data_IF_159788714320
#
_entry.id   IF_159788714320
#
_cell.length_a   1.000
_cell.length_b   1.000
_cell.length_c   1.000
_cell.angle_alpha   90.00
_cell.angle_beta   90.00
_cell.angle_gamma   90.00
#
_symmetry.space_group_name_H-M   'P 1'
#
loop_
_entity.id
_entity.type
_entity.pdbx_description
1 polymer ?
#
# COMPACT_ATOMS: atom_id res chain seq x y z
N UNK A 1 -0.09 -20.96 -0.34
CA UNK A 1 1.07 -20.01 0.31
C UNK A 1 2.13 -20.15 1.25
N UNK A 2 3.60 -20.24 0.75
CA UNK A 2 4.45 -20.76 1.64
C UNK A 2 4.58 -19.59 2.83
N UNK A 3 5.40 -20.34 4.05
CA UNK A 3 4.80 -19.79 5.39
C UNK A 3 6.40 -19.83 5.62
N UNK A 4 6.54 -18.52 6.43
CA UNK A 4 8.34 -18.33 7.13
C UNK A 4 8.39 -18.09 8.22
N UNK A 5 8.26 -19.46 8.79
CA UNK A 5 8.16 -19.34 10.89
C UNK A 5 9.45 -18.12 11.29
N UNK A 6 10.37 -17.58 10.84
CA UNK A 6 11.68 -16.95 11.25
C UNK A 6 10.57 -15.19 11.17
N UNK A 7 9.70 -15.02 10.17
CA UNK A 7 9.25 -13.70 9.40
C UNK A 7 7.69 -13.79 9.33
N UNK A 8 6.84 -14.90 9.59
CA UNK A 8 5.80 -14.34 9.34
C UNK A 8 4.96 -13.80 10.94
N UNK A 9 4.20 -13.14 11.14
CA UNK A 9 3.83 -13.38 12.46
C UNK A 9 2.67 -15.29 12.57
N UNK A 10 2.95 -15.21 13.85
CA UNK A 10 2.73 -16.75 14.78
C UNK A 10 1.35 -17.37 13.62
N UNK A 11 0.43 -16.35 14.06
CA UNK A 11 -1.24 -16.75 13.39
C UNK A 11 -1.39 -17.08 11.96
N UNK A 12 0.13 -16.45 11.01
CA UNK A 12 -0.15 -16.93 9.73
C UNK A 12 1.06 -18.60 9.14
N UNK A 13 1.57 -18.81 10.61
CA UNK A 13 2.09 -20.25 10.38
C UNK A 13 1.40 -21.20 10.36
N UNK A 14 -0.14 -21.43 10.49
CA UNK A 14 -0.91 -22.31 10.47
C UNK A 14 -2.24 -22.21 10.21
N UNK A 15 -2.01 -20.77 8.94
CA UNK A 15 -3.43 -20.56 8.69
C UNK A 15 -4.12 -21.18 7.68
N UNK A 16 -5.29 -21.75 7.97
CA UNK A 16 -6.43 -22.31 7.19
C UNK A 16 -7.33 -21.28 6.65
N UNK A 17 -7.98 -21.50 5.68
CA UNK A 17 -9.28 -20.54 5.07
C UNK A 17 -10.09 -21.07 6.07
N UNK A 18 -11.15 -19.92 7.73
CA UNK A 18 -12.14 -20.38 8.04
C UNK A 18 -13.89 -20.25 7.31
N UNK A 19 -14.03 -21.51 6.71
CA UNK A 19 -15.47 -21.31 5.92
C UNK A 19 -16.25 -20.33 6.40
N UNK A 20 -16.57 -19.45 7.85
CA UNK A 20 -17.73 -18.53 7.48
C UNK A 20 -17.12 -17.28 6.94
N UNK A 21 -15.72 -17.24 7.54
CA UNK A 21 -15.35 -16.02 6.92
C UNK A 21 -14.82 -16.31 5.57
N UNK A 22 -14.96 -16.87 4.57
CA UNK A 22 -14.96 -17.35 3.21
C UNK A 22 -16.10 -17.00 2.73
N UNK A 23 -17.66 -17.35 3.62
CA UNK A 23 -18.57 -16.99 3.48
C UNK A 23 -18.99 -15.18 3.67
N UNK A 24 -18.01 -14.74 4.36
CA UNK A 24 -18.43 -13.24 4.84
C UNK A 24 -17.76 -12.52 3.23
N UNK A 25 -16.42 -13.02 3.11
CA UNK A 25 -15.76 -12.33 2.37
C UNK A 25 -16.73 -12.11 0.67
N UNK A 26 -17.31 -13.44 0.20
CA UNK A 26 -17.77 -13.08 -1.00
C UNK A 26 -18.96 -12.24 -0.89
N UNK A 27 -19.61 -12.61 0.33
CA UNK A 27 -21.10 -11.47 1.10
C UNK A 27 -20.75 -10.22 0.59
N UNK A 28 -19.44 -9.89 1.20
CA UNK A 28 -19.05 -8.53 1.27
C UNK A 28 -18.96 -7.48 -0.03
N UNK A 29 -18.73 -8.27 -1.26
CA UNK A 29 -19.46 -7.70 -2.95
C UNK A 29 -20.40 -7.85 -3.23
N UNK A 30 -20.95 -8.74 -2.81
CA UNK A 30 -22.51 -8.59 -3.43
C UNK A 30 -23.09 -7.96 -2.49
N UNK A 31 -23.17 -7.50 -1.38
CA UNK A 31 -24.10 -6.55 -0.57
C UNK A 31 -23.86 -5.04 -1.46
N UNK A 32 -23.02 -4.70 -2.31
CA UNK A 32 -23.23 -3.26 -2.99
C UNK A 32 -22.82 -3.71 -4.32
N UNK A 33 -24.18 -3.92 -4.73
CA UNK A 33 -24.46 -3.91 -6.60
C UNK A 33 -23.04 -3.39 -7.46
N UNK A 34 -22.80 -1.69 -7.06
CA UNK A 34 -22.03 -1.25 -8.24
C UNK A 34 -20.35 -1.78 -7.73
N UNK A 35 -20.07 -2.13 -6.65
CA UNK A 35 -19.01 -3.22 -6.54
C UNK A 35 -18.90 -4.49 -7.35
N UNK A 36 -19.93 -5.24 -6.76
CA UNK A 36 -20.02 -6.46 -7.56
C UNK A 36 -19.94 -6.44 -8.70
N UNK A 37 -20.70 -5.45 -9.61
CA UNK A 37 -20.59 -4.88 -11.17
C UNK A 37 -18.90 -4.88 -11.87
N UNK A 38 -18.18 -3.91 -10.88
CA UNK A 38 -16.82 -3.87 -11.23
C UNK A 38 -15.77 -4.88 -11.21
N UNK A 39 -16.40 -5.80 -10.00
CA UNK A 39 -15.43 -7.04 -9.64
C UNK A 39 -15.72 -8.25 -10.47
N UNK A 40 -17.39 -8.33 -11.29
CA UNK A 40 -17.38 -9.07 -12.15
C UNK A 40 -17.02 -8.91 -13.66
N UNK A 41 -16.82 -7.43 -14.22
CA UNK A 41 -15.83 -7.10 -15.01
C UNK A 41 -14.32 -7.64 -15.23
N UNK A 42 -13.93 -8.03 -14.14
CA UNK A 42 -12.80 -8.55 -14.18
C UNK A 42 -12.49 -9.61 -14.74
N UNK A 43 -11.50 -9.51 -15.58
CA UNK A 43 -11.04 -11.20 -16.34
C UNK A 43 -9.93 -11.75 -15.67
N UNK A 44 -10.01 -12.99 -15.82
CA UNK A 44 -9.39 -13.97 -14.73
C UNK A 44 -7.49 -13.78 -14.68
N UNK A 45 -6.99 -13.20 -16.26
CA UNK A 45 -6.16 -12.21 -16.08
C UNK A 45 -5.46 -11.44 -14.94
N UNK A 46 -6.56 -10.34 -14.89
CA UNK A 46 -6.99 -9.03 -14.09
C UNK A 46 -6.67 -9.95 -12.42
N UNK A 47 -7.45 -10.56 -12.35
CA UNK A 47 -7.62 -12.14 -10.75
C UNK A 47 -5.90 -11.82 -10.60
N UNK A 48 -5.47 -12.59 -11.44
CA UNK A 48 -4.04 -13.67 -11.24
C UNK A 48 -3.38 -11.78 -11.25
N UNK A 49 -3.48 -11.22 -12.22
CA UNK A 49 -2.45 -9.91 -11.79
C UNK A 49 -2.63 -9.16 -10.03
N UNK A 50 -4.06 -9.12 -9.39
CA UNK A 50 -4.15 -8.89 -8.20
C UNK A 50 -3.67 -9.67 -7.24
N UNK A 51 -3.49 -11.11 -7.36
CA UNK A 51 -2.85 -12.28 -6.69
C UNK A 51 -1.14 -11.61 -6.43
N UNK A 52 -0.68 -11.80 -7.67
CA UNK A 52 0.91 -12.08 -7.74
C UNK A 52 1.27 -10.24 -7.41
N UNK A 53 0.60 -9.22 -7.19
CA UNK A 53 0.88 -7.68 -6.83
C UNK A 53 1.00 -8.31 -5.11
N UNK A 54 -0.23 -9.04 -4.72
CA UNK A 54 -0.61 -9.37 -2.80
C UNK A 54 0.73 -10.22 -2.84
N UNK A 55 1.37 -11.17 -3.06
CA UNK A 55 2.55 -11.73 -3.38
C UNK A 55 3.92 -11.02 -3.13
N UNK A 56 3.73 -10.25 -4.25
CA UNK A 56 5.01 -9.46 -4.58
C UNK A 56 5.51 -8.50 -3.15
N UNK A 57 4.33 -7.72 -2.97
CA UNK A 57 4.42 -6.77 -1.34
C UNK A 57 4.73 -7.50 -0.21
N UNK A 58 4.04 -9.01 -0.24
CA UNK A 58 4.18 -9.88 1.11
C UNK A 58 5.74 -10.72 0.95
N UNK A 59 5.94 -11.12 0.01
CA UNK A 59 7.48 -11.52 -0.38
C UNK A 59 8.68 -10.89 -0.44
N UNK A 60 8.41 -9.31 -0.90
CA UNK A 60 8.88 -8.44 -0.50
C UNK A 60 9.92 -8.04 0.97
N UNK A 61 8.45 -7.73 1.61
CA UNK A 61 8.51 -7.56 3.18
C UNK A 61 9.19 -8.77 4.04
N UNK A 62 9.26 -10.02 3.44
CA UNK A 62 9.74 -11.25 4.54
C UNK A 62 11.23 -11.05 3.87
N UNK A 63 11.75 -10.41 2.58
CA UNK A 63 12.94 -10.54 2.12
C UNK A 63 13.90 -9.47 2.84
N UNK A 64 13.14 -8.11 3.06
CA UNK A 64 13.48 -7.24 3.95
C UNK A 64 13.90 -7.58 5.08
N UNK A 65 12.82 -8.08 6.11
CA UNK A 65 12.40 -9.09 7.53
C UNK A 65 14.18 -9.77 7.22
N UNK A 66 14.05 -10.73 6.25
CA UNK A 66 15.59 -11.54 6.39
C UNK A 66 16.92 -10.73 6.13
N UNK A 67 16.82 -9.87 5.66
CA UNK A 67 17.78 -8.60 5.51
C UNK A 67 17.72 -7.97 7.15
N UNK A 68 17.29 -8.13 7.66
CA UNK A 68 17.20 -7.27 9.00
C UNK A 68 17.81 -8.51 10.27
N UNK A 69 17.20 -9.42 10.02
CA UNK A 69 17.82 -10.79 10.79
C UNK A 69 19.16 -10.94 10.55
N UNK A 70 19.80 -11.11 9.26
CA UNK A 70 21.18 -11.34 9.09
C UNK A 70 22.09 -10.65 9.00
N UNK A 71 21.26 -9.17 9.47
CA UNK A 71 22.43 -7.75 9.57
C UNK A 71 23.38 -7.27 8.17
N UNK A 72 21.91 -7.13 7.25
CA UNK A 72 22.18 -6.57 5.96
C UNK A 72 22.17 -5.46 6.21
N UNK A 73 20.54 -5.22 6.75
CA UNK A 73 20.16 -3.76 7.03
C UNK A 73 19.65 -3.69 8.41
N UNK A 74 19.66 -1.89 9.28
CA UNK A 74 19.60 -2.18 10.48
C UNK A 74 17.66 -2.51 10.63
N UNK A 75 16.86 -2.45 10.10
CA UNK A 75 15.74 -1.90 10.12
C UNK A 75 14.90 -1.62 8.67
N UNK A 76 13.59 -2.30 8.95
CA UNK A 76 12.52 -1.89 7.63
C UNK A 76 11.11 -1.68 8.03
N UNK A 77 10.30 -1.00 7.37
CA UNK A 77 8.98 -0.64 7.88
C UNK A 77 8.01 -1.78 6.72
N UNK A 78 7.14 -2.50 7.61
CA UNK A 78 6.65 -3.55 6.57
C UNK A 78 5.10 -3.39 6.91
N UNK A 79 4.59 -4.05 5.85
CA UNK A 79 2.95 -3.78 5.62
C UNK A 79 2.40 -5.38 5.65
N UNK A 80 2.96 -6.38 6.59
CA UNK A 80 2.25 -6.97 6.78
C UNK A 80 1.04 -7.48 7.65
N UNK A 81 0.09 -7.64 6.76
CA UNK A 81 -1.43 -7.94 6.72
C UNK A 81 -2.09 -6.45 6.46
N UNK A 82 -1.82 -5.67 5.96
CA UNK A 82 -2.16 -4.32 4.89
C UNK A 82 -1.92 -4.42 3.52
N UNK A 83 -1.59 -6.02 2.90
CA UNK A 83 -1.60 -5.89 1.34
C UNK A 83 -2.67 -5.51 0.82
N UNK A 84 -4.14 -5.87 1.09
CA UNK A 84 -5.02 -5.75 0.33
C UNK A 84 -5.48 -3.94 0.19
N UNK A 85 -5.36 -3.59 1.19
CA UNK A 85 -5.50 -1.50 1.12
C UNK A 85 -4.47 -1.24 0.47
N UNK A 86 -3.16 -1.75 -0.02
CA UNK A 86 -2.33 -1.15 -1.07
C UNK A 86 -2.61 -1.39 -2.51
N UNK A 87 -2.75 -3.24 -2.52
CA UNK A 87 -2.47 -3.48 -3.89
C UNK A 87 -4.10 -3.06 -4.90
N UNK A 88 -5.30 -3.60 -3.99
CA UNK A 88 -6.43 -3.17 -4.61
C UNK A 88 -6.87 -1.67 -4.87
N UNK A 89 -6.25 -0.85 -4.44
CA UNK A 89 -6.44 0.19 -4.89
C UNK A 89 -5.36 0.89 -6.16
N UNK A 90 -4.00 -0.33 -5.72
CA UNK A 90 -3.60 0.73 -7.25
C UNK A 90 -3.73 0.03 -8.61
N UNK A 91 -4.69 -1.28 -8.30
CA UNK A 91 -5.07 -2.14 -9.45
C UNK A 91 -6.04 -1.23 -9.93
N UNK A 92 -6.56 -0.47 -9.35
CA UNK A 92 -7.79 0.19 -9.75
C UNK A 92 -7.57 1.48 -10.68
N UNK A 93 -6.35 1.60 -10.52
CA UNK A 93 -5.71 3.24 -11.43
C UNK A 93 -5.41 2.14 -12.73
N UNK A 94 -5.00 3.87 -13.78
CA UNK A 94 -4.44 3.07 -14.63
C UNK A 94 -2.75 3.51 -14.47
N UNK A 95 -2.34 2.35 -14.67
CA UNK A 95 -0.74 2.00 -14.50
C UNK A 95 0.27 2.34 -15.32
N UNK A 96 -0.60 2.47 -16.68
CA UNK A 96 0.92 2.65 -17.70
C UNK A 96 0.27 3.61 -18.45
N UNK A 97 1.37 4.73 -19.36
CA UNK A 97 1.13 5.58 -20.11
C UNK A 97 0.07 4.86 -21.49
N UNK A 98 -0.40 6.01 -22.12
CA UNK A 98 -0.03 7.42 -21.66
C UNK A 98 -1.90 7.39 -20.85
N UNK A 99 -1.55 8.64 -19.82
CA UNK A 99 -2.15 8.73 -18.95
C UNK A 99 -2.45 8.42 -17.54
N UNK A 100 -1.04 8.06 -17.51
CA UNK A 100 -1.30 7.38 -15.95
C UNK A 100 -1.33 7.60 -15.01
N UNK A 101 -2.05 7.55 -13.94
CA UNK A 101 -2.16 7.90 -12.50
C UNK A 101 -1.05 8.53 -11.63
N UNK A 102 -1.07 8.91 -10.55
CA UNK A 102 -0.33 9.29 -9.57
C UNK A 102 -0.65 8.79 -8.37
N UNK A 103 0.86 7.94 -7.48
CA UNK A 103 0.31 7.37 -6.10
C UNK A 103 1.27 8.22 -5.14
N UNK A 104 1.16 8.34 -3.83
CA UNK A 104 1.66 8.78 -2.95
C UNK A 104 1.73 7.91 -2.17
N UNK A 105 2.31 6.45 -1.48
CA UNK A 105 2.06 5.78 -1.31
C UNK A 105 2.94 6.21 0.64
N UNK A 106 2.44 5.60 1.91
CA UNK A 106 3.23 5.53 2.77
C UNK A 106 4.21 4.18 2.80
N UNK A 107 5.23 4.73 3.28
CA UNK A 107 6.49 3.76 3.46
C UNK A 107 6.17 2.36 3.29
N UNK A 108 4.98 1.73 4.22
CA UNK A 108 4.75 0.47 4.56
C UNK A 108 3.80 -0.18 3.09
N UNK A 109 3.78 1.35 2.15
CA UNK A 109 2.44 0.48 0.92
C UNK A 109 3.65 0.39 -0.05
N UNK A 110 4.45 -0.01 0.14
CA UNK A 110 6.15 -0.67 -0.97
C UNK A 110 5.26 -1.12 -1.93
N UNK A 111 4.25 -2.29 -1.79
CA UNK A 111 3.67 -2.97 -3.15
C UNK A 111 3.06 -2.00 -4.21
N UNK A 112 2.47 -0.08 -3.57
CA UNK A 112 2.12 0.32 -4.54
C UNK A 112 3.38 0.65 -5.87
N UNK A 113 4.45 0.73 -5.10
CA UNK A 113 5.30 1.37 -6.11
C UNK A 113 6.07 0.22 -7.16
N UNK A 114 5.94 -0.96 -6.78
CA UNK A 114 5.99 -2.48 -7.82
C UNK A 114 4.58 -2.19 -8.60
N UNK A 115 3.79 -2.23 -7.99
CA UNK A 115 2.56 -2.33 -8.94
C UNK A 115 2.19 -0.93 -9.98
N UNK A 116 2.77 0.42 -9.75
CA UNK A 116 2.92 1.08 -10.37
C UNK A 116 3.99 0.99 -11.97
N UNK A 117 4.77 0.19 -11.77
CA UNK A 117 6.17 -0.16 -12.70
C UNK A 117 7.76 0.04 -11.98
N UNK A 118 7.47 0.32 -11.04
CA UNK A 118 8.89 0.72 -10.02
C UNK A 118 9.77 -0.96 -10.19
N UNK A 119 11.20 -1.30 -10.77
CA UNK A 119 11.47 -2.53 -10.35
C UNK A 119 11.65 -2.53 -9.19
N UNK A 120 11.59 -4.00 -8.57
CA UNK A 120 11.66 -4.42 -6.99
C UNK A 120 12.99 -4.25 -6.37
N UNK A 121 14.04 -4.23 -7.19
CA UNK A 121 15.53 -4.14 -6.92
C UNK A 121 15.60 -2.23 -6.54
N UNK A 122 14.75 -1.46 -7.09
CA UNK A 122 15.09 0.25 -6.61
C UNK A 122 14.41 0.23 -5.09
N UNK A 123 13.60 -0.55 -4.75
CA UNK A 123 13.27 -0.48 -3.66
C UNK A 123 14.31 -0.94 -2.21
N UNK A 124 14.88 -1.97 -2.65
CA UNK A 124 15.47 -2.96 -1.62
C UNK A 124 17.15 -1.46 -1.83
N UNK A 125 17.17 -1.71 -3.37
CA UNK A 125 18.94 -0.26 -3.49
C UNK A 125 18.66 1.26 -2.32
N UNK A 126 17.32 1.38 -2.02
CA UNK A 126 16.94 2.30 -1.12
C UNK A 126 17.16 2.29 0.28
N UNK A 127 17.01 1.09 0.76
CA UNK A 127 17.56 0.68 1.97
C UNK A 127 18.69 0.06 1.98
N UNK A 128 19.59 -0.24 1.11
CA UNK A 128 21.16 -0.39 1.19
C UNK A 128 21.88 0.78 1.10
N UNK A 129 21.40 2.15 0.76
CA UNK A 129 21.77 3.64 0.60
C UNK A 129 22.80 3.48 -1.02
N UNK A 130 22.19 3.31 -2.08
CA UNK A 130 23.19 2.72 -3.06
C UNK A 130 23.16 3.86 -4.20
N UNK A 131 23.94 4.52 -4.71
CA UNK A 131 24.32 5.71 -5.05
C UNK A 131 23.34 5.36 -6.65
N UNK A 132 23.43 4.10 -7.05
CA UNK A 132 22.66 4.22 -8.61
C UNK A 132 20.64 3.59 -7.77
N UNK A 133 20.23 3.89 -7.15
CA UNK A 133 18.80 3.87 -6.61
C UNK A 133 18.47 5.31 -6.74
N UNK A 134 17.16 4.94 -6.21
CA UNK A 134 16.21 5.95 -6.99
C UNK A 134 16.74 7.57 -6.12
N UNK A 135 17.04 7.25 -4.76
CA UNK A 135 17.63 8.47 -4.01
C UNK A 135 19.05 9.26 -4.28
N UNK A 136 19.77 7.95 -4.88
CA UNK A 136 21.49 8.70 -4.89
C UNK A 136 21.52 8.02 -3.81
N UNK A 137 21.64 6.83 -2.93
CA UNK A 137 21.65 7.04 -1.38
C UNK A 137 21.33 7.88 -0.42
N UNK A 138 20.85 8.70 -0.70
CA UNK A 138 20.31 10.22 0.33
C UNK A 138 19.51 9.52 0.89
N UNK A 139 18.38 8.97 0.72
CA UNK A 139 17.16 8.49 1.53
C UNK A 139 17.07 7.49 1.04
N UNK A 140 16.29 6.86 1.74
CA UNK A 140 15.20 5.04 1.84
C UNK A 140 13.94 5.66 1.41
N UNK A 141 13.44 6.42 1.31
CA UNK A 141 11.94 6.32 0.40
C UNK A 141 12.23 6.66 -0.87
N UNK A 142 11.62 4.97 -1.49
CA UNK A 142 11.81 5.39 -2.80
C UNK A 142 10.67 5.79 -3.76
N UNK A 143 10.74 6.43 -5.07
CA UNK A 143 10.07 6.87 -5.56
C UNK A 143 10.42 7.37 -7.00
N UNK A 144 9.51 7.63 -8.00
CA UNK A 144 9.88 7.45 -9.49
C UNK A 144 8.94 8.01 -9.92
N UNK A 145 8.83 9.50 -10.31
CA UNK A 145 7.54 9.97 -10.90
C UNK A 145 7.31 9.70 -12.46
N UNK A 146 8.52 9.25 -13.50
CA UNK A 146 8.29 8.21 -14.20
C UNK A 146 7.53 7.29 -14.12
N UNK A 147 6.90 6.51 -13.40
CA UNK A 147 6.24 5.46 -12.56
C UNK A 147 5.11 5.99 -12.24
N UNK A 148 4.82 7.35 -11.95
CA UNK A 148 3.61 8.22 -11.50
C UNK A 148 3.88 7.89 -10.07
N UNK A 149 5.02 7.51 -9.26
CA UNK A 149 5.02 7.16 -7.64
C UNK A 149 6.20 8.60 -7.24
N UNK A 150 4.97 9.36 -6.08
CA UNK A 150 5.73 10.14 -5.12
C UNK A 150 6.04 9.61 -4.06
N UNK A 151 7.39 9.64 -4.06
CA UNK A 151 7.89 8.85 -2.92
C UNK A 151 7.81 9.97 -1.53
N UNK A 152 7.69 8.37 -0.19
CA UNK A 152 7.26 9.02 0.81
C UNK A 152 8.15 10.27 1.32
N UNK A 153 7.64 10.43 2.72
CA UNK A 153 8.32 11.45 3.26
C UNK A 153 8.04 11.49 5.08
N UNK A 154 9.49 11.49 5.46
CA UNK A 154 9.26 11.31 7.01
C UNK A 154 8.28 12.40 8.14
N UNK A 155 8.02 13.36 6.91
CA UNK A 155 7.17 14.48 7.69
C UNK A 155 5.98 14.16 7.70
N UNK A 156 5.53 14.01 8.37
CA UNK A 156 4.14 13.19 8.69
C UNK A 156 2.78 14.18 8.41
N UNK A 157 2.27 13.77 7.02
CA UNK A 157 0.67 14.99 7.05
C UNK A 157 1.48 15.80 5.81
N UNK A 158 2.77 15.61 5.34
CA UNK A 158 3.08 16.70 3.57
C UNK A 158 2.63 16.28 2.76
N UNK A 159 2.59 14.80 2.44
CA UNK A 159 2.25 13.65 1.75
C UNK A 159 0.78 14.54 0.84
N UNK A 160 -0.18 14.55 1.73
CA UNK A 160 -1.19 14.51 0.99
C UNK A 160 -1.74 16.35 0.18
N UNK A 161 -1.11 16.57 0.87
CA UNK A 161 -1.44 18.38 -0.03
C UNK A 161 -0.26 18.51 -1.46
N UNK A 162 0.25 17.58 -1.62
CA UNK A 162 1.63 17.54 -2.39
C UNK A 162 0.64 16.82 -3.66
N UNK A 163 0.07 15.87 -3.22
CA UNK A 163 -0.37 15.07 -4.31
C UNK A 163 -1.71 15.65 -4.49
N UNK A 164 -2.33 16.73 -3.74
CA UNK A 164 -3.61 17.68 -4.02
C UNK A 164 -3.24 18.46 -4.84
N UNK A 165 -1.80 19.15 -4.87
CA UNK A 165 -1.20 19.86 -5.62
C UNK A 165 -1.03 19.18 -7.17
N UNK A 166 -0.67 18.28 -7.32
CA UNK A 166 -0.66 17.35 -8.26
C UNK A 166 -1.83 16.99 -9.27
N UNK A 167 -2.63 17.09 -8.30
CA UNK A 167 -4.56 16.54 -9.09
C UNK A 167 -4.96 18.32 -9.27
N UNK A 168 -4.53 18.96 -8.70
CA UNK A 168 -4.66 20.63 -9.56
C UNK A 168 -3.99 20.51 -10.75
N UNK A 169 -2.77 20.35 -10.89
CA UNK A 169 -2.32 20.47 -12.39
C UNK A 169 -2.93 19.69 -13.40
N UNK A 170 -3.37 18.69 -13.41
CA UNK A 170 -4.23 17.91 -13.89
C UNK A 170 -5.61 18.22 -14.56
N UNK A 171 -6.28 19.23 -13.63
CA UNK A 171 -7.49 19.80 -13.47
C UNK A 171 -7.18 20.59 -14.54
N UNK A 172 -5.90 21.50 -14.26
CA UNK A 172 -5.81 23.00 -14.85
C UNK A 172 -5.59 22.70 -16.38
N UNK A 173 -5.08 21.57 -16.47
CA UNK A 173 -4.45 20.68 -17.55
C UNK A 173 -5.49 20.67 -18.65
N UNK A 174 -6.63 20.10 -17.93
CA UNK A 174 -7.44 18.80 -18.78
C UNK A 174 -7.05 17.64 -19.02
N UNK A 175 -5.85 17.13 -18.17
CA UNK A 175 -5.89 15.81 -18.46
C UNK A 175 -6.68 14.74 -17.46
N UNK A 176 -7.25 13.73 -17.75
CA UNK A 176 -7.77 12.97 -17.45
C UNK A 176 -7.27 11.84 -16.64
N UNK A 177 -6.88 12.33 -15.13
CA UNK A 177 -5.75 11.36 -14.45
C UNK A 177 -6.37 11.57 -12.77
N UNK A 178 -5.65 10.92 -12.12
CA UNK A 178 -6.15 11.11 -10.93
C UNK A 178 -5.32 11.07 -9.65
N UNK A 179 -5.09 11.49 -8.88
CA UNK A 179 -4.08 11.36 -7.78
C UNK A 179 -4.62 10.67 -6.48
N UNK A 180 -3.57 9.67 -6.28
CA UNK A 180 -4.24 9.09 -4.41
C UNK A 180 -3.25 8.64 -3.95
N UNK A 181 -3.11 9.17 -2.17
CA UNK A 181 -2.64 8.76 -1.51
C UNK A 181 -3.10 8.18 -0.28
N UNK A 182 -2.52 7.45 0.60
CA UNK A 182 -3.05 6.56 1.87
C UNK A 182 -2.40 7.57 3.23
N UNK A 183 -3.35 8.04 3.95
CA UNK A 183 -3.36 8.28 5.53
C UNK A 183 -3.37 7.44 6.55
N UNK A 184 -2.41 6.76 7.14
CA UNK A 184 -2.42 6.30 8.74
C UNK A 184 -3.32 7.07 9.73
N UNK A 185 -4.05 6.12 10.65
CA UNK A 185 -4.78 6.60 11.35
C UNK A 185 -3.83 8.02 11.97
N UNK A 186 -2.45 7.53 12.87
CA UNK A 186 -2.09 8.42 13.45
C UNK A 186 -1.75 9.86 12.64
N UNK A 187 -1.11 9.84 11.41
CA UNK A 187 -0.87 10.93 10.44
C UNK A 187 -2.43 11.94 10.13
N UNK A 188 -3.82 11.54 10.96
CA UNK A 188 -4.98 12.22 10.88
C UNK A 188 -4.82 13.31 11.53
N UNK A 189 -3.57 13.52 12.61
CA UNK A 189 -3.92 14.70 13.58
C UNK A 189 -2.67 15.36 13.02
N UNK A 190 -2.31 16.07 11.43
CA UNK A 190 -1.61 16.62 11.31
C UNK A 190 -2.11 17.84 10.66
N UNK A 191 -2.91 18.79 10.95
CA UNK A 191 -3.12 20.13 10.26
C UNK A 191 -3.15 19.77 8.19
N UNK A 192 -2.09 19.80 8.01
CA UNK A 192 -2.00 19.78 6.38
C UNK A 192 -2.53 18.83 6.34
N UNK A 193 -3.33 17.75 6.54
CA UNK A 193 -4.05 16.27 5.75
C UNK A 193 -5.56 17.33 6.22
N UNK A 194 -5.93 17.99 6.74
CA UNK A 194 -7.61 18.50 7.04
C UNK A 194 -7.38 19.50 6.15
N UNK A 195 -6.07 20.43 5.79
CA UNK A 195 -6.12 21.63 4.67
C UNK A 195 -6.09 20.97 3.13
N UNK A 196 -5.52 19.96 3.37
CA UNK A 196 -5.13 19.61 1.69
C UNK A 196 -6.68 18.26 1.31
N UNK A 197 -7.99 17.85 2.08
CA UNK A 197 -8.69 17.43 2.38
C UNK A 197 -9.41 18.37 1.91
N UNK A 198 -9.80 19.53 2.81
CA UNK A 198 -10.81 20.74 2.45
C UNK A 198 -10.12 21.09 1.02
N UNK A 199 -9.31 21.94 0.40
CA UNK A 199 -8.72 22.22 -0.55
C UNK A 199 -9.32 21.38 -1.67
N UNK A 200 -9.28 19.83 -1.51
CA UNK A 200 -9.79 19.50 -2.48
C UNK A 200 -11.00 19.33 -3.05
N UNK A 201 -11.92 19.39 -1.98
CA UNK A 201 -13.08 19.58 -1.75
C UNK A 201 -13.79 20.82 -2.42
N UNK A 202 -13.30 21.89 -2.28
CA UNK A 202 -12.88 23.18 -2.35
C UNK A 202 -13.07 23.14 -4.00
N UNK A 203 -11.75 22.73 -4.26
CA UNK A 203 -11.67 22.99 -6.11
C UNK A 203 -11.77 21.42 -6.57
N UNK A 204 -12.27 20.95 -5.99
CA UNK A 204 -13.70 19.56 -7.07
C UNK A 204 -11.72 18.44 -8.04
N UNK A 205 -10.83 18.86 -6.83
CA UNK A 205 -9.62 17.71 -7.56
C UNK A 205 -9.86 16.26 -7.78
N UNK A 206 -9.41 15.87 -8.81
CA UNK A 206 -9.40 14.15 -9.16
C UNK A 206 -8.31 13.94 -7.82
N UNK A 207 -8.78 13.62 -6.77
CA UNK A 207 -7.87 13.22 -5.99
C UNK A 207 -8.42 12.06 -5.03
N UNK A 208 -7.92 10.68 -4.84
CA UNK A 208 -8.26 9.53 -3.44
C UNK A 208 -7.74 9.89 -2.48
N UNK A 209 -8.30 10.29 -1.53
CA UNK A 209 -7.90 9.75 -0.22
C UNK A 209 -8.21 8.48 1.00
N UNK A 210 -7.46 7.95 1.34
CA UNK A 210 -7.58 6.39 1.66
C UNK A 210 -6.87 6.57 3.19
N UNK A 211 -7.86 6.76 4.36
CA UNK A 211 -7.58 6.81 6.03
C UNK A 211 -6.95 5.62 6.05
N UNK A 212 -6.17 5.08 6.18
CA UNK A 212 -5.68 3.31 6.48
C UNK A 212 -5.57 3.48 8.16
N UNK A 213 -6.90 2.83 8.37
CA UNK A 213 -6.83 2.79 10.15
C UNK A 213 -6.19 1.74 10.33
N UNK A 214 -4.71 1.37 10.60
CA UNK A 214 -4.22 -0.19 11.01
C UNK A 214 -4.44 -0.24 12.69
N UNK A 215 -5.41 0.58 13.55
CA UNK A 215 -5.53 0.42 14.76
C UNK A 215 -4.24 1.50 15.59
N UNK A 216 -3.25 1.70 15.05
CA UNK A 216 -2.48 2.03 15.75
C UNK A 216 -1.34 2.39 15.35
N UNK A 217 -0.97 3.75 16.02
CA UNK A 217 0.03 5.12 15.02
C UNK A 217 1.31 4.65 16.16
N UNK A 218 2.44 3.86 15.40
CA UNK A 218 3.06 3.81 16.21
C UNK A 218 3.48 2.77 17.42
N UNK A 219 3.29 3.30 18.25
CA UNK A 219 2.71 2.29 19.52
C UNK A 219 1.84 3.02 20.40
N UNK A 220 0.66 3.69 19.95
CA UNK A 220 -0.41 4.43 19.93
C UNK A 220 -1.55 4.03 19.43
N UNK A 221 -2.54 3.70 20.65
CA UNK A 221 -3.51 2.73 19.72
C UNK A 221 -4.62 3.85 19.38
N UNK A 222 -5.40 3.60 18.18
CA UNK A 222 -6.40 5.01 17.52
C UNK A 222 -7.33 5.39 18.67
N UNK A 223 -8.01 4.66 19.77
CA UNK A 223 -8.73 4.99 20.65
C UNK A 223 -8.20 5.74 21.78
N UNK A 224 -6.97 6.33 21.84
CA UNK A 224 -6.20 7.43 22.23
C UNK A 224 -6.02 8.69 21.80
N UNK A 225 -5.92 8.43 20.46
CA UNK A 225 -5.32 9.87 19.49
C UNK A 225 -6.55 10.57 18.76
N UNK A 226 -7.69 9.40 19.00
CA UNK A 226 -9.22 10.16 18.17
C UNK A 226 -10.39 10.07 18.93
N UNK A 227 -11.08 10.93 19.03
CA UNK A 227 -12.26 10.99 19.40
C UNK A 227 -14.01 10.72 18.76
N UNK A 228 -13.43 11.13 17.34
CA UNK A 228 -14.37 10.61 16.17
C UNK A 228 -14.49 9.47 15.53
N UNK A 229 -15.27 9.51 14.98
CA UNK A 229 -15.30 8.40 13.87
C UNK A 229 -14.32 9.22 12.67
N UNK A 230 -13.44 8.58 11.79
CA UNK A 230 -13.37 8.81 10.56
C UNK A 230 -14.12 8.96 9.13
N UNK A 231 -15.64 8.29 9.45
CA UNK A 231 -16.38 7.61 8.75
C UNK A 231 -17.51 9.24 8.56
N UNK A 232 -16.64 9.97 9.47
CA UNK A 232 -18.16 11.39 9.40
C UNK A 232 -16.73 12.41 8.48
N UNK A 233 -15.89 12.47 8.37
CA UNK A 233 -14.77 12.83 7.73
C UNK A 233 -15.48 13.45 6.04
N UNK A 234 -16.10 12.27 5.19
CA UNK A 234 -16.28 13.11 4.12
C UNK A 234 -16.97 14.18 3.79
N UNK A 235 -18.46 13.88 4.98
CA UNK A 235 -19.45 14.98 4.77
C UNK A 235 -18.80 16.35 5.96
N UNK A 236 -17.86 16.37 6.75
CA UNK A 236 -17.57 17.39 6.97
C UNK A 236 -16.38 18.59 6.18
N UNK A 237 -15.54 17.68 5.40
CA UNK A 237 -14.83 18.19 4.24
C UNK A 237 -15.99 18.30 2.56
N UNK A 238 -16.92 17.76 2.67
CA UNK A 238 -18.04 17.98 1.33
C UNK A 238 -17.49 17.41 0.41
N UNK A 239 -16.56 16.26 0.35
CA UNK A 239 -16.47 15.37 -0.59
C UNK A 239 -16.89 14.12 -0.25
N UNK A 240 -16.60 13.42 -1.50
CA UNK A 240 -17.34 11.69 -1.41
C UNK A 240 -16.99 11.03 -0.96
N UNK A 241 -17.72 10.34 0.15
CA UNK A 241 -17.04 9.45 1.13
C UNK A 241 -17.31 7.82 0.55
N UNK A 242 -16.75 6.97 1.30
CA UNK A 242 -16.94 5.49 0.91
C UNK A 242 -16.16 4.65 2.47
N UNK A 243 -16.46 3.61 2.37
CA UNK A 243 -15.77 2.30 3.58
C UNK A 243 -15.56 1.44 2.43
N UNK A 244 -14.47 0.81 2.96
CA UNK A 244 -13.77 -0.92 2.41
C UNK A 244 -13.37 -1.36 3.53
N UNK A 245 -13.30 -2.68 3.00
CA UNK A 245 -12.35 -3.98 3.98
C UNK A 245 -11.19 -3.80 3.53
N UNK A 246 -10.42 -3.14 4.65
CA UNK A 246 -8.78 -3.17 4.40
C UNK A 246 -8.01 -4.71 4.15
N UNK A 247 -9.12 -5.90 4.26
CA UNK A 247 -8.62 -7.00 4.50
C UNK A 247 -9.26 -7.54 2.77
N UNK A 248 -9.71 -6.72 2.51
CA UNK A 248 -10.66 -7.71 1.62
C UNK A 248 -10.00 -6.99 0.08
N UNK A 249 -9.10 -7.64 -0.87
CA UNK A 249 -8.58 -6.50 -1.95
C UNK A 249 -9.41 -6.38 -3.07
N UNK A 250 -10.97 -7.35 -3.21
CA UNK A 250 -12.09 -7.19 -4.59
C UNK A 250 -12.66 -5.66 -3.79
N UNK A 251 -13.18 -5.98 -2.46
CA UNK A 251 -13.69 -4.29 -1.49
C UNK A 251 -12.68 -3.42 -1.76
N UNK A 252 -11.32 -3.16 -1.27
CA UNK A 252 -10.44 -2.45 -1.89
C UNK A 252 -10.20 -1.76 -3.53
N UNK A 253 -10.41 -2.82 -4.34
CA UNK A 253 -10.09 -2.41 -5.78
C UNK A 253 -11.43 -1.81 -6.20
N UNK A 254 -12.73 -1.98 -6.15
CA UNK A 254 -13.92 -1.33 -6.58
C UNK A 254 -14.57 -0.30 -5.62
N UNK A 255 -14.00 -0.43 -4.88
CA UNK A 255 -14.40 1.34 -3.94
C UNK A 255 -13.37 2.30 -4.75
N UNK A 256 -11.93 1.51 -4.80
CA UNK A 256 -11.04 2.69 -5.26
C UNK A 256 -11.63 3.03 -7.02
N UNK A 257 -11.99 1.85 -7.83
CA UNK A 257 -12.14 2.15 -9.05
C UNK A 257 -13.13 2.78 -9.52
N UNK A 258 -14.88 3.16 -8.54
CA UNK A 258 -15.70 3.77 -8.16
C UNK A 258 -15.59 5.24 -8.29
N UNK A 259 -14.17 5.27 -6.91
CA UNK A 259 -13.93 6.55 -6.71
C UNK A 259 -13.16 6.86 -8.15
N UNK A 260 -12.43 6.70 -8.49
CA UNK A 260 -11.34 6.83 -9.70
C UNK A 260 -12.52 7.42 -10.84
N UNK A 261 -13.35 6.58 -11.56
CA UNK A 261 -14.42 6.85 -12.17
C UNK A 261 -14.98 8.22 -11.52
N UNK A 262 -15.58 8.57 -10.72
CA UNK A 262 -16.19 9.44 -10.06
C UNK A 262 -15.02 11.31 -9.94
N UNK A 263 -13.45 10.76 -9.95
CA UNK A 263 -12.97 12.08 -10.15
C UNK A 263 -12.74 12.34 -11.76
N UNK A 264 -12.77 11.30 -12.30
CA UNK A 264 -12.68 11.66 -14.08
C UNK A 264 -13.77 11.89 -14.41
N UNK A 265 -14.74 12.02 -13.96
CA UNK A 265 -16.48 12.53 -14.44
C UNK A 265 -16.03 13.69 -13.95
N UNK A 266 -15.44 14.85 -13.26
CA UNK A 266 -15.57 16.00 -13.16
C UNK A 266 -16.09 15.65 -11.76
N UNK A 267 -15.88 15.30 -10.56
CA UNK A 267 -17.50 15.28 -9.50
C UNK A 267 -16.55 15.53 -8.48
N UNK A 268 -15.33 15.34 -8.36
CA UNK A 268 -14.08 16.23 -7.62
C UNK A 268 -13.52 15.00 -6.49
N UNK A 269 -12.91 15.16 -5.35
CA UNK A 269 -12.44 13.86 -4.26
C UNK A 269 -13.08 13.51 -4.12
N UNK A 270 -12.37 12.20 -3.50
CA UNK A 270 -13.40 11.33 -2.59
C UNK A 270 -12.24 10.93 -1.35
N UNK A 271 -13.10 10.93 -0.09
CA UNK A 271 -12.21 10.19 0.83
C UNK A 271 -12.63 8.66 1.46
N UNK A 272 -11.82 7.90 1.31
CA UNK A 272 -12.45 6.23 1.82
C UNK A 272 -11.78 6.11 2.70
N UNK A 273 -12.47 5.10 3.88
CA UNK A 273 -11.98 4.90 4.69
C UNK A 273 -12.33 3.33 5.19
N UNK A 274 -11.06 2.96 5.38
CA UNK A 274 -10.88 1.25 6.03
C UNK A 274 -10.05 1.11 7.53
N UNK A 275 -10.57 -0.14 7.47
CA UNK A 275 -10.00 -0.69 9.16
C UNK A 275 -9.21 -1.99 8.19
N UNK A 276 -8.20 -1.87 8.95
CA UNK A 276 -6.92 -3.27 8.19
C UNK A 276 -6.42 -3.60 10.12
N UNK A 277 -5.16 -4.10 9.90
CA UNK A 277 -4.78 -4.15 11.11
C UNK A 277 -3.26 -4.19 10.60
N UNK A 278 -1.93 -3.74 11.30
CA UNK A 278 -0.60 -3.83 10.93
C UNK A 278 -0.29 -5.21 12.58
N UNK A 279 -0.25 -6.63 11.86
CA UNK A 279 0.38 -7.33 12.15
C UNK A 279 2.09 -7.19 12.70
N UNK A 280 2.43 -6.57 12.12
CA UNK A 280 4.00 -6.43 13.05
C UNK A 280 4.00 -4.80 13.53
N UNK A 281 5.05 -4.82 13.81
CA UNK A 281 5.61 -3.22 14.75
C UNK A 281 5.62 -2.22 13.55
N UNK A 282 5.79 -1.57 13.91
CA UNK A 282 5.96 -0.01 13.36
C UNK A 282 7.31 -0.06 11.88
N UNK A 283 8.27 -0.40 12.93
CA UNK A 283 9.51 -0.74 12.12
C UNK A 283 10.23 -2.29 12.80
N UNK A 284 10.57 -2.98 12.00
CA UNK A 284 11.23 -4.20 12.91
C UNK A 284 11.73 -4.13 13.91
N UNK A 285 12.35 -3.16 14.53
CA UNK A 285 13.02 -3.61 15.86
C UNK A 285 11.97 -2.93 17.22
N UNK A 286 10.66 -2.96 17.02
CA UNK A 286 9.32 -2.12 17.79
C UNK A 286 8.59 -3.54 17.62
N UNK A 287 8.88 -4.83 17.21
CA UNK A 287 7.73 -5.87 16.77
C UNK A 287 7.15 -6.32 18.37
N UNK A 288 8.21 -6.92 19.23
CA UNK A 288 8.01 -7.16 20.58
C UNK A 288 6.92 -6.02 21.29
N UNK A 289 7.76 -4.82 21.29
CA UNK A 289 6.82 -3.54 22.27
C UNK A 289 5.41 -3.39 21.05
N UNK A 290 4.73 -3.56 20.18
CA UNK A 290 3.59 -3.80 18.97
C UNK A 290 2.73 -5.20 19.30
N UNK A 291 3.21 -6.10 19.62
CA UNK A 291 2.65 -7.43 19.94
C UNK A 291 2.24 -6.92 21.71
N UNK A 292 2.84 -6.08 22.48
CA UNK A 292 1.92 -6.01 23.53
C UNK A 292 1.20 -5.08 23.91
N UNK A 293 0.62 -4.26 23.12
CA UNK A 293 -0.59 -3.30 23.02
C UNK A 293 -1.87 -3.99 22.63
N UNK A 294 -1.67 -4.95 22.11
CA UNK A 294 -3.17 -5.94 22.21
C UNK A 294 -3.17 -7.26 22.46
N UNK A 295 -4.59 -7.74 22.77
CA UNK A 295 -4.02 -9.08 22.79
C UNK A 295 -4.15 -10.63 21.84
N UNK A 296 -3.76 -11.23 22.49
CA UNK A 296 -3.80 -12.26 21.53
C UNK A 296 -5.04 -12.76 20.51
N UNK A 297 -6.35 -12.22 21.27
CA UNK A 297 -7.49 -12.52 20.07
C UNK A 297 -7.56 -11.69 19.04
N UNK A 298 -7.44 -10.25 19.53
CA UNK A 298 -6.85 -9.37 18.26
C UNK A 298 -6.23 -9.82 17.19
N UNK A 299 -5.18 -10.60 17.42
CA UNK A 299 -4.07 -11.16 16.54
C UNK A 299 -4.48 -12.12 15.99
N UNK A 300 -5.18 -13.13 16.61
CA UNK A 300 -5.97 -13.98 16.02
C UNK A 300 -7.24 -13.61 15.33
N UNK A 301 -7.90 -13.01 15.56
CA UNK A 301 -9.03 -12.40 14.63
C UNK A 301 -9.00 -11.19 13.31
N UNK A 302 -7.50 -10.92 13.40
CA UNK A 302 -6.96 -10.20 12.63
C UNK A 302 -6.20 -11.01 11.35
N UNK A 303 -5.34 -12.27 12.03
CA UNK A 303 -4.63 -13.01 11.38
C UNK A 303 -5.64 -13.85 10.71
N UNK A 304 -6.69 -14.52 11.09
CA UNK A 304 -7.81 -15.02 10.18
C UNK A 304 -8.04 -14.26 9.09
N UNK A 305 -8.02 -13.71 8.93
CA UNK A 305 -8.44 -12.63 7.77
C UNK A 305 -6.67 -12.27 7.28
N UNK A 306 -6.17 -12.89 7.06
CA UNK A 306 -4.57 -12.48 6.06
C UNK A 306 -5.45 -12.14 4.68
N UNK A 307 -4.85 -10.71 4.05
CA UNK A 307 -5.42 -10.72 2.55
C UNK A 307 -5.07 -12.01 1.93
N UNK A 308 -3.54 -12.33 1.73
CA UNK A 308 -3.30 -12.90 1.10
C UNK A 308 -4.20 -14.58 0.88
N UNK A 309 -3.60 -14.73 1.57
CA UNK A 309 -4.93 -16.06 2.08
C UNK A 309 -6.20 -16.40 2.08
N UNK A 310 -6.76 -15.42 2.21
CA UNK A 310 -8.28 -14.85 1.81
C UNK A 310 -8.55 -15.28 0.63
N UNK A 311 -7.88 -14.52 -0.05
CA UNK A 311 -7.72 -13.89 -1.52
C UNK A 311 -7.34 -14.80 -2.42
N UNK A 312 -6.30 -15.82 -1.63
CA UNK A 312 -5.42 -17.25 -2.69
C UNK A 312 -7.22 -18.06 -2.18
N UNK A 313 -7.64 -18.23 -0.97
CA UNK A 313 -9.01 -19.03 -1.06
C UNK A 313 -9.77 -18.48 -1.70
N UNK A 314 -10.12 -17.11 -2.31
CA UNK A 314 -11.06 -17.13 -2.94
C UNK A 314 -11.10 -17.55 -4.48
N UNK A 315 -9.59 -17.42 -4.89
CA UNK A 315 -9.50 -17.87 -6.52
C UNK A 315 -9.92 -18.86 -6.20
N UNK A 316 -9.38 -20.17 -5.18
CA UNK A 316 -9.32 -21.47 -5.88
C UNK A 316 -11.02 -21.78 -5.53
N UNK A 317 -11.59 -20.83 -4.80
CA UNK A 317 -13.50 -21.26 -5.31
C UNK A 317 -13.87 -20.90 -6.23
N UNK A 318 -13.42 -19.97 -7.04
CA UNK A 318 -13.53 -19.36 -8.51
C UNK A 318 -13.41 -20.28 -9.45
N UNK A 319 -12.20 -21.20 -9.07
CA UNK A 319 -12.11 -22.48 -9.88
C UNK A 319 -10.09 -22.56 -10.42
N UNK A 320 -9.92 -21.37 -10.14
CA UNK A 320 -8.13 -21.35 -10.20
C UNK A 320 -7.66 -22.59 -9.47
N UNK A 321 -6.81 -23.18 -10.02
CA UNK A 321 -5.89 -24.25 -9.64
C UNK A 321 -5.24 -24.00 -8.82
N UNK A 322 -4.78 -24.80 -7.60
CA UNK A 322 -3.61 -25.04 -6.58
C UNK A 322 -2.50 -24.80 -7.56
N UNK A 323 -2.06 -25.86 -8.50
CA UNK A 323 -0.92 -25.79 -9.42
C UNK A 323 -0.68 -24.18 -9.79
N UNK A 324 -1.59 -23.77 -10.62
CA UNK A 324 -1.65 -22.38 -10.69
C UNK A 324 -1.25 -21.14 -10.07
N UNK A 325 -1.59 -21.32 -8.72
CA UNK A 325 -1.51 -20.24 -7.85
C UNK A 325 0.18 -20.54 -7.36
N UNK A 326 0.65 -21.99 -7.37
CA UNK A 326 2.03 -22.15 -6.62
C UNK A 326 2.59 -22.20 -7.93
N UNK A 327 2.73 -21.97 -9.01
CA UNK A 327 3.10 -21.12 -10.25
C UNK A 327 3.75 -20.05 -10.25
N UNK A 328 2.44 -19.43 -9.63
CA UNK A 328 2.91 -17.96 -9.48
C UNK A 328 3.58 -17.32 -8.46
N UNK A 329 3.31 -17.94 -7.64
CA UNK A 329 3.84 -17.90 -5.81
C UNK A 329 5.78 -18.07 -6.30
N UNK A 330 5.61 -19.31 -7.06
CA UNK A 330 7.40 -19.59 -7.71
C UNK A 330 7.77 -18.72 -8.48
N UNK A 331 6.90 -17.86 -9.71
CA UNK A 331 7.58 -16.92 -10.40
C UNK A 331 7.83 -15.23 -9.45
N UNK A 332 7.11 -15.11 -8.52
CA UNK A 332 7.42 -13.70 -7.88
C UNK A 332 8.80 -13.80 -6.57
N UNK A 333 8.65 -15.20 -6.11
CA UNK A 333 9.47 -15.72 -5.17
C UNK A 333 10.72 -15.29 -6.27
N UNK A 334 10.93 -15.73 -7.20
CA UNK A 334 12.00 -15.79 -7.98
C UNK A 334 12.33 -14.22 -8.46
N UNK A 335 11.30 -13.06 -8.66
CA UNK A 335 11.37 -12.27 -9.10
C UNK A 335 11.81 -11.03 -8.32
N UNK A 336 11.53 -11.59 -6.31
CA UNK A 336 11.84 -10.71 -5.16
C UNK A 336 13.01 -11.47 -4.98
N UNK A 337 13.87 -12.24 -4.68
CA UNK A 337 14.88 -13.21 -5.17
C UNK A 337 16.35 -11.92 -5.89
N UNK A 338 16.00 -12.49 -6.55
CA UNK A 338 16.52 -11.27 -8.14
C UNK A 338 16.86 -10.20 -7.86
N UNK A 339 15.42 -9.39 -7.75
CA UNK A 339 15.78 -8.08 -7.11
C UNK A 339 16.47 -7.63 -5.89
N UNK A 340 16.69 -8.86 -5.06
CA UNK A 340 17.48 -8.30 -3.67
C UNK A 340 18.72 -8.49 -4.17
N UNK A 341 18.87 -9.55 -4.79
CA UNK A 341 20.43 -9.53 -5.85
C UNK A 341 21.40 -8.89 -6.16
N UNK A 342 20.57 -8.30 -6.92
CA UNK A 342 20.73 -7.06 -7.85
C UNK A 342 21.02 -5.95 -7.02
N UNK A 343 19.90 -5.63 -5.79
CA UNK A 343 19.95 -4.68 -4.81
C UNK A 343 21.62 -4.39 -4.46
N UNK A 344 22.00 -6.00 -3.70
CA UNK A 344 23.37 -6.09 -3.16
C UNK A 344 24.53 -5.73 -3.99
N UNK A 345 24.25 -6.52 -5.28
CA UNK A 345 25.51 -6.11 -6.00
C UNK A 345 25.42 -4.58 -6.09
N UNK A 346 24.75 -3.99 -6.28
CA UNK A 346 24.53 -2.20 -6.50
C UNK A 346 25.23 -1.81 -5.01
N UNK A 347 25.37 -2.75 -3.76
CA UNK A 347 25.96 -2.21 -2.42
C UNK A 347 27.36 -2.35 -2.37
N UNK A 348 27.75 -3.15 -3.66
CA UNK A 348 29.33 -3.33 -3.88
C UNK A 348 30.08 -2.80 -4.67
N UNK A 349 28.84 -2.87 -6.14
CA UNK A 349 29.27 -1.43 -6.76
C UNK A 349 29.20 -0.30 -6.87
N UNK A 350 28.51 0.14 -6.25
CA UNK A 350 27.63 1.95 -6.64
C UNK A 350 27.38 2.50 -5.35
N UNK A 351 28.14 2.05 -3.99
CA UNK A 351 28.37 2.94 -3.00
C UNK A 351 28.45 4.33 -3.06
N UNK A 352 27.36 5.92 -2.31
CA UNK A 352 27.68 7.14 -3.06
C UNK A 352 28.79 7.70 -2.36
N UNK A 353 29.99 8.30 -2.80
CA UNK A 353 31.00 9.33 -2.49
C UNK A 353 30.64 10.06 -1.40
N UNK A 354 31.55 10.84 -0.34
CA UNK A 354 31.03 11.68 -0.04
C UNK A 354 31.13 13.05 -0.28
N UNK A 355 31.82 12.84 -1.68
CA UNK A 355 31.74 14.68 -2.35
C UNK A 355 30.76 14.47 -3.38
N UNK A 356 29.80 13.06 -3.48
CA UNK A 356 28.69 13.29 -4.22
C UNK A 356 27.72 14.11 -3.75
N UNK A 357 27.17 14.00 -1.94
CA UNK A 357 26.55 14.39 -1.16
C UNK A 357 25.34 15.71 -1.79
N UNK A 358 26.34 16.96 -1.93
CA UNK A 358 26.00 18.01 -2.29
C UNK A 358 25.21 18.28 -3.86
N UNK A 359 25.57 16.88 -4.67
CA UNK A 359 25.25 17.09 -6.11
C UNK A 359 23.39 17.35 -6.06
N UNK A 360 22.98 18.23 -6.60
CA UNK A 360 21.47 18.06 -7.02
C UNK A 360 21.31 19.07 -5.78
N UNK A 361 21.76 19.45 -4.37
CA UNK A 361 20.96 20.11 -3.16
C UNK A 361 21.15 21.50 -3.93
N UNK A 362 21.72 21.60 -3.82
CA UNK A 362 21.60 23.41 -4.63
C UNK A 362 21.47 23.39 -6.24
N UNK A 363 20.55 24.80 -6.55
CA UNK A 363 20.81 24.93 -8.02
C UNK A 363 22.24 25.89 -8.30
N UNK A 364 22.48 24.63 -9.90
CA UNK A 364 23.22 25.35 -10.25
C UNK A 364 23.05 26.72 -11.06
N UNK A 365 24.04 27.00 -11.02
CA UNK A 365 24.11 28.74 -11.20
C UNK A 365 23.34 29.20 -12.74
#
# INVERSE_FOLDING_TARGET
MKRFAAYDPPEYLEWTADPELMREYRARIDADPERAAVVRGLSEDALLAIYRGLLRNRLHDVALKRWVKSGVISKAWLGVGEEAVTIGPVHALRRAEPGRDVVAPMIRNAGACHEMGMPIAEIFRTYLGTGDGPSGGRDLHAGDLACGVLPPISNIGDVPPVIAGIALSFLQRGEDRVGMTWIGDGSTRNAGIHEAINFAGVRRLPVIFIIQNNQVALGTRVSVHSAGSFDDWPAMYGVAGGRFDGNHVLDAFAATRLAADHARAGEGATLLVTDTFRMGGHATHDEREARSLFDADTFRHWGQRDPVGMYEAWLEGEGVSRAALEAIEAEVTAEVDAGAQEALKSREESMPQGDTAELGVYATA
#
